data_IF_487504588973
#
_entry.id   IF_487504588973
#
_cell.length_a   1.000
_cell.length_b   1.000
_cell.length_c   1.000
_cell.angle_alpha   90.00
_cell.angle_beta   90.00
_cell.angle_gamma   90.00
#
_symmetry.space_group_name_H-M   'P 1'
#
loop_
_entity.id
_entity.type
_entity.pdbx_description
1 polymer ?
#
# COMPACT_ATOMS: atom_id res chain seq x y z
N UNK A 1 51.84 -12.45 -16.72
CA UNK A 1 51.79 -12.06 -15.02
C UNK A 1 51.48 -10.18 -15.53
N UNK A 2 50.37 -9.75 -14.55
CA UNK A 2 50.28 -8.63 -14.25
C UNK A 2 50.58 -7.42 -15.20
N UNK A 3 48.94 -6.58 -15.52
CA UNK A 3 48.93 -5.54 -15.44
C UNK A 3 48.62 -5.41 -13.63
N UNK A 4 48.62 -4.02 -12.96
CA UNK A 4 47.63 -2.63 -13.47
C UNK A 4 49.03 -1.94 -13.25
N UNK A 5 48.99 0.03 -13.60
CA UNK A 5 47.67 0.60 -13.13
C UNK A 5 48.21 1.84 -14.29
N UNK A 6 47.38 2.86 -14.65
CA UNK A 6 47.49 4.05 -15.27
C UNK A 6 46.64 4.92 -15.72
N UNK A 7 45.25 5.33 -14.55
CA UNK A 7 44.21 6.14 -14.96
C UNK A 7 43.71 6.42 -16.52
N UNK A 8 42.13 5.91 -15.95
CA UNK A 8 41.63 5.98 -17.40
C UNK A 8 40.07 6.62 -16.45
N UNK A 9 40.01 8.14 -16.75
CA UNK A 9 38.56 8.82 -15.99
C UNK A 9 37.41 8.04 -16.72
N UNK A 10 36.64 7.57 -16.18
CA UNK A 10 35.06 7.41 -16.53
C UNK A 10 34.47 7.81 -15.33
N UNK A 11 33.76 9.16 -16.34
CA UNK A 11 32.62 9.94 -15.52
C UNK A 11 31.90 8.88 -15.77
N UNK A 12 30.92 8.36 -14.29
CA UNK A 12 29.88 7.37 -14.18
C UNK A 12 28.86 8.52 -14.16
N UNK A 13 28.22 8.57 -14.96
CA UNK A 13 26.77 9.72 -14.38
C UNK A 13 26.02 8.24 -13.52
N UNK A 14 25.86 8.53 -12.02
CA UNK A 14 24.84 7.92 -11.30
C UNK A 14 23.23 7.95 -11.97
N UNK A 15 23.36 6.91 -13.08
CA UNK A 15 21.89 6.79 -13.48
C UNK A 15 21.00 6.17 -12.08
N UNK A 16 20.77 6.93 -11.58
CA UNK A 16 19.08 6.47 -10.60
C UNK A 16 18.10 5.96 -11.05
N UNK A 17 18.09 5.32 -11.88
CA UNK A 17 17.01 5.01 -12.42
C UNK A 17 16.91 3.62 -11.24
N UNK A 18 16.59 4.07 -10.39
CA UNK A 18 15.98 3.89 -9.07
C UNK A 18 14.48 3.18 -9.53
N UNK A 19 14.35 2.24 -10.57
CA UNK A 19 12.91 1.65 -10.99
C UNK A 19 12.38 1.40 -9.78
N UNK A 20 11.40 2.23 -9.22
CA UNK A 20 10.50 2.66 -8.35
C UNK A 20 9.36 0.68 -8.45
N UNK A 21 9.76 -0.16 -7.55
CA UNK A 21 8.67 -1.21 -8.31
C UNK A 21 7.21 -0.82 -8.48
N UNK A 22 6.74 -1.26 -9.87
CA UNK A 22 5.29 -0.97 -10.08
C UNK A 22 4.27 -0.59 -9.26
N UNK A 23 4.29 -0.04 -7.90
CA UNK A 23 3.11 0.41 -6.79
C UNK A 23 1.78 0.31 -6.95
N UNK A 24 1.29 0.40 -8.51
CA UNK A 24 0.16 0.20 -9.13
C UNK A 24 -0.03 -1.15 -9.54
N UNK A 25 1.10 -2.00 -9.54
CA UNK A 25 0.45 -3.39 -9.64
C UNK A 25 -0.05 -4.07 -8.53
N UNK A 26 0.59 -3.62 -7.14
CA UNK A 26 0.47 -4.54 -5.85
C UNK A 26 -0.92 -4.31 -5.30
N UNK A 27 -1.72 -3.09 -5.90
CA UNK A 27 -2.95 -2.63 -5.19
C UNK A 27 -3.92 -3.58 -6.89
N UNK A 28 -3.35 -3.41 -7.51
CA UNK A 28 -3.92 -4.16 -8.84
C UNK A 28 -4.15 -5.15 -8.73
N UNK A 29 -3.48 -6.24 -8.35
CA UNK A 29 -3.78 -7.65 -8.07
C UNK A 29 -4.15 -7.59 -6.60
N UNK A 30 -4.12 -6.95 -5.81
CA UNK A 30 -4.55 -6.99 -4.63
C UNK A 30 -6.53 -6.87 -5.11
N UNK A 31 -6.89 -5.76 -5.56
CA UNK A 31 -8.71 -5.68 -6.77
C UNK A 31 -8.45 -6.77 -7.38
N UNK A 32 -7.58 -7.51 -7.69
CA UNK A 32 -8.26 -8.49 -8.56
C UNK A 32 -8.30 -9.81 -7.88
N UNK A 33 -7.69 -10.62 -6.74
CA UNK A 33 -7.79 -11.44 -5.68
C UNK A 33 -9.28 -10.85 -5.30
N UNK A 34 -9.85 -9.80 -4.71
CA UNK A 34 -11.23 -9.90 -4.62
C UNK A 34 -12.04 -9.90 -5.50
N UNK A 35 -12.23 -9.38 -6.54
CA UNK A 35 -12.78 -9.49 -7.60
C UNK A 35 -13.02 -11.31 -8.21
N UNK A 36 -11.82 -11.60 -8.09
CA UNK A 36 -11.63 -13.10 -8.07
C UNK A 36 -12.44 -14.58 -7.24
N UNK A 37 -12.48 -13.60 -5.89
CA UNK A 37 -13.40 -14.28 -4.67
C UNK A 37 -14.53 -13.91 -5.11
N UNK A 38 -15.12 -12.80 -5.52
CA UNK A 38 -17.17 -12.64 -5.65
C UNK A 38 -17.18 -13.41 -6.97
N UNK A 39 -16.21 -13.47 -7.65
CA UNK A 39 -16.76 -14.30 -8.98
C UNK A 39 -16.70 -15.96 -9.13
N UNK A 40 -16.23 -16.62 -7.83
CA UNK A 40 -16.06 -18.42 -7.57
C UNK A 40 -17.29 -18.24 -6.23
N UNK A 41 -18.01 -17.31 -6.38
CA UNK A 41 -18.96 -17.04 -4.96
C UNK A 41 -20.59 -17.11 -5.44
N UNK A 42 -20.82 -17.07 -7.12
CA UNK A 42 -22.03 -16.38 -7.71
C UNK A 42 -22.39 -18.15 -7.99
N UNK A 43 -22.68 -19.23 -7.66
CA UNK A 43 -22.90 -20.48 -8.05
C UNK A 43 -24.61 -20.33 -6.83
N UNK A 44 -25.51 -20.62 -7.31
CA UNK A 44 -26.79 -20.45 -6.59
C UNK A 44 -27.19 -21.72 -5.72
N UNK A 45 -26.67 -21.88 -4.42
CA UNK A 45 -27.20 -22.47 -3.32
C UNK A 45 -28.83 -21.83 -2.79
N UNK A 46 -29.53 -22.96 -3.18
CA UNK A 46 -30.88 -22.66 -2.70
C UNK A 46 -31.14 -21.89 -1.11
N UNK A 47 -31.58 -20.42 -0.85
CA UNK A 47 -32.31 -20.43 -0.25
C UNK A 47 -32.59 -21.02 1.72
N UNK A 48 -31.33 -21.24 2.19
CA UNK A 48 -31.57 -21.30 3.69
C UNK A 48 -30.61 -20.63 4.72
N UNK A 49 -30.02 -19.28 4.67
CA UNK A 49 -28.89 -19.17 5.00
C UNK A 49 -29.00 -17.06 4.95
N UNK A 50 -29.83 -16.22 5.91
CA UNK A 50 -29.70 -15.23 6.06
C UNK A 50 -28.93 -14.22 6.16
N UNK A 51 -28.37 -14.48 7.46
CA UNK A 51 -27.08 -14.19 8.68
C UNK A 51 -26.18 -14.38 7.88
N UNK A 52 -25.32 -15.68 7.44
CA UNK A 52 -23.69 -15.52 7.62
C UNK A 52 -23.19 -14.77 6.16
N UNK A 53 -24.27 -14.89 5.05
CA UNK A 53 -24.25 -14.19 4.07
C UNK A 53 -24.48 -12.69 3.87
N UNK A 54 -25.06 -12.61 4.68
CA UNK A 54 -25.08 -10.89 5.39
C UNK A 54 -23.64 -10.47 5.63
N UNK A 55 -23.44 -10.81 6.86
CA UNK A 55 -21.60 -10.92 7.47
C UNK A 55 -20.66 -11.03 6.41
N UNK A 56 -20.69 -11.57 5.20
CA UNK A 56 -19.85 -11.32 4.06
C UNK A 56 -19.79 -10.90 3.31
N UNK A 57 -20.81 -10.34 2.89
CA UNK A 57 -20.80 -9.16 2.14
C UNK A 57 -20.88 -7.72 2.28
N UNK A 58 -21.26 -7.56 3.98
CA UNK A 58 -20.18 -6.71 4.67
C UNK A 58 -19.56 -6.22 4.99
N UNK A 59 -18.27 -7.42 5.43
CA UNK A 59 -17.01 -7.80 5.04
C UNK A 59 -16.60 -6.76 3.78
N UNK A 60 -16.88 -7.65 2.92
CA UNK A 60 -16.18 -7.34 1.57
C UNK A 60 -16.81 -5.90 0.91
N UNK A 61 -17.73 -5.23 1.80
CA UNK A 61 -17.94 -3.79 1.42
C UNK A 61 -16.99 -3.38 2.69
N UNK A 62 -16.96 -3.28 3.81
CA UNK A 62 -16.17 -2.90 4.71
C UNK A 62 -14.21 -2.28 4.32
N UNK A 63 -13.87 -3.60 3.62
CA UNK A 63 -12.53 -4.03 3.09
C UNK A 63 -12.37 -3.32 1.65
N UNK A 64 -13.58 -3.02 0.74
CA UNK A 64 -13.10 -2.34 -0.31
C UNK A 64 -13.30 -0.79 0.14
N UNK A 65 -13.89 -0.27 1.11
CA UNK A 65 -13.52 1.20 1.43
C UNK A 65 -12.42 1.30 1.89
N UNK A 66 -11.91 0.56 2.94
CA UNK A 66 -10.78 0.44 3.45
C UNK A 66 -9.50 0.61 2.27
N UNK A 67 -9.67 -0.17 0.98
CA UNK A 67 -9.19 0.03 0.12
C UNK A 67 -9.20 1.17 -0.31
N UNK A 68 -9.98 1.80 -0.86
CA UNK A 68 -10.27 2.81 -1.85
C UNK A 68 -9.39 3.93 -0.78
N UNK A 69 -9.36 4.03 0.49
CA UNK A 69 -8.94 5.09 1.65
C UNK A 69 -7.14 4.84 1.24
N UNK A 70 -6.64 3.41 1.39
CA UNK A 70 -5.39 3.26 0.84
C UNK A 70 -4.55 3.60 -0.36
N UNK A 71 -5.32 3.53 -0.97
CA UNK A 71 -5.59 3.89 -2.63
C UNK A 71 -5.36 5.76 -2.61
N UNK A 72 -6.17 6.19 -1.90
CA UNK A 72 -5.64 7.37 -1.98
C UNK A 72 -4.72 7.95 -1.49
N UNK A 73 -4.48 7.51 -0.36
CA UNK A 73 -3.01 8.01 0.56
C UNK A 73 -1.93 7.77 -0.25
N UNK A 74 -2.07 6.60 -1.19
CA UNK A 74 -1.32 6.37 -2.29
C UNK A 74 -0.70 6.99 -3.21
N UNK A 75 -2.17 7.28 -3.53
CA UNK A 75 -2.30 8.56 -4.16
C UNK A 75 -1.78 10.35 -3.83
N UNK A 76 -2.08 10.51 -2.80
CA UNK A 76 -1.69 12.05 -2.04
C UNK A 76 0.24 11.68 -1.99
N UNK A 77 0.73 10.71 -1.48
CA UNK A 77 2.35 10.29 -1.13
C UNK A 77 2.86 10.25 -2.59
N UNK A 78 1.90 9.97 -3.94
CA UNK A 78 2.97 9.99 -5.00
C UNK A 78 2.87 11.43 -5.53
N UNK A 79 1.41 12.00 -5.83
CA UNK A 79 1.43 13.58 -6.41
C UNK A 79 2.42 13.84 -5.69
N UNK A 80 2.24 14.06 -4.11
CA UNK A 80 3.35 14.70 -3.12
C UNK A 80 4.85 15.01 -3.47
N UNK A 81 5.17 13.92 -3.81
CA UNK A 81 6.51 13.26 -4.34
C UNK A 81 6.91 13.87 -5.47
N UNK A 82 6.10 13.69 -6.81
CA UNK A 82 6.34 14.42 -7.79
C UNK A 82 6.40 15.82 -7.98
N UNK A 83 5.24 16.72 -7.09
CA UNK A 83 5.38 17.83 -6.84
C UNK A 83 7.09 18.45 -6.64
N UNK A 84 7.49 17.86 -5.49
CA UNK A 84 8.62 18.19 -4.64
C UNK A 84 10.09 17.60 -5.78
N UNK A 85 9.64 16.69 -6.63
CA UNK A 85 10.83 16.31 -7.45
C UNK A 85 11.05 17.30 -8.92
N UNK A 86 9.83 18.25 -8.96
CA UNK A 86 10.66 19.07 -9.96
C UNK A 86 11.54 20.00 -9.60
N UNK A 87 12.50 20.38 -10.61
CA UNK A 87 13.58 21.47 -10.42
C UNK A 87 12.71 22.50 -10.59
N UNK A 88 13.38 23.91 -9.39
CA UNK A 88 12.87 24.71 -8.86
C UNK A 88 11.19 24.84 -7.88
N UNK A 89 10.97 23.84 -7.65
CA UNK A 89 10.00 23.75 -6.71
C UNK A 89 10.45 23.85 -5.65
N UNK A 90 9.36 24.80 -4.52
CA UNK A 90 9.36 25.44 -3.35
C UNK A 90 9.30 24.52 -2.69
N UNK A 91 9.68 23.13 -2.37
CA UNK A 91 9.68 22.46 -1.47
C UNK A 91 10.64 22.42 -0.27
N UNK A 92 10.49 23.55 0.61
CA UNK A 92 11.16 23.48 1.74
C UNK A 92 10.84 22.18 2.56
N UNK A 93 12.34 21.70 3.27
CA UNK A 93 12.13 21.07 3.91
C UNK A 93 11.57 20.77 5.32
N UNK A 94 11.08 22.08 5.58
CA UNK A 94 10.15 22.10 7.26
C UNK A 94 8.49 21.41 6.26
N UNK A 95 8.25 21.90 5.50
CA UNK A 95 6.88 21.93 4.85
C UNK A 95 7.03 20.07 4.69
N UNK A 96 8.29 19.90 3.71
CA UNK A 96 7.99 18.16 3.68
C UNK A 96 7.91 17.38 4.50
N UNK A 97 8.67 17.54 5.92
CA UNK A 97 8.57 16.87 7.10
C UNK A 97 7.20 16.92 7.91
N UNK A 98 6.37 17.93 7.05
CA UNK A 98 4.89 17.90 8.39
C UNK A 98 4.02 17.45 7.32
N UNK A 99 4.15 17.52 5.92
CA UNK A 99 3.01 16.70 4.89
C UNK A 99 3.58 14.97 5.28
N UNK A 100 4.85 15.11 5.27
CA UNK A 100 4.89 13.51 5.62
C UNK A 100 4.68 12.62 6.34
N UNK A 101 4.79 13.64 7.80
CA UNK A 101 4.02 13.52 9.24
C UNK A 101 2.76 13.26 9.31
N UNK A 102 2.03 14.30 8.29
CA UNK A 102 0.32 13.69 7.96
C UNK A 102 0.07 12.38 7.16
N UNK A 103 0.65 12.22 5.86
CA UNK A 103 0.68 11.17 5.52
C UNK A 103 0.97 9.93 6.56
N UNK A 104 2.09 9.45 7.06
CA UNK A 104 2.26 8.74 8.04
C UNK A 104 1.36 8.37 9.30
N UNK A 105 0.24 9.67 9.74
CA UNK A 105 -0.32 9.74 10.58
C UNK A 105 -1.69 8.56 9.91
N UNK A 106 -2.04 9.19 8.92
CA UNK A 106 -3.35 8.84 7.82
C UNK A 106 -3.08 7.57 7.46
N UNK A 107 -1.50 6.68 6.90
CA UNK A 107 -1.13 5.32 7.17
C UNK A 107 -1.23 4.41 8.74
N UNK A 108 -1.20 5.03 9.54
CA UNK A 108 -1.20 4.68 11.02
C UNK A 108 -2.67 4.04 10.91
N UNK A 109 -3.52 5.48 11.20
CA UNK A 109 -5.16 5.35 10.95
C UNK A 109 -6.02 4.06 9.67
N UNK A 110 -5.25 4.15 9.15
CA UNK A 110 -5.57 2.81 8.49
C UNK A 110 -5.13 1.57 8.72
N UNK A 111 -4.09 1.59 9.19
CA UNK A 111 -4.06 0.23 9.69
C UNK A 111 -4.62 -0.63 11.28
N UNK A 112 -4.80 0.65 12.36
CA UNK A 112 -5.69 0.41 12.81
C UNK A 112 -7.14 0.32 13.37
N UNK A 113 -7.60 0.87 11.33
CA UNK A 113 -9.17 0.25 11.31
C UNK A 113 -9.19 -1.03 10.79
N UNK A 114 -8.09 -1.37 10.01
CA UNK A 114 -7.91 -2.96 9.94
C UNK A 114 -7.28 -4.08 10.83
N UNK A 115 -6.76 -3.46 11.73
CA UNK A 115 -7.00 -4.52 13.23
C UNK A 115 -8.30 -3.87 13.68
N UNK A 116 -9.00 -3.57 13.43
CA UNK A 116 -10.46 -3.01 14.58
C UNK A 116 -11.68 -3.62 13.40
N UNK A 117 -11.21 -3.42 11.74
CA UNK A 117 -11.88 -4.67 11.41
C UNK A 117 -11.55 -6.24 11.34
N UNK A 118 -10.67 -6.48 11.19
CA UNK A 118 -10.01 -8.19 12.19
C UNK A 118 -11.16 -8.56 13.16
N UNK A 119 -10.66 -7.85 14.43
CA UNK A 119 -11.63 -8.03 15.74
C UNK A 119 -12.74 -8.04 15.61
N UNK A 120 -13.68 -7.10 14.88
CA UNK A 120 -14.76 -6.74 14.37
C UNK A 120 -15.31 -8.25 14.08
N UNK A 121 -15.06 -9.34 13.04
CA UNK A 121 -15.30 -10.43 12.51
C UNK A 121 -14.80 -11.55 12.41
N UNK A 122 -13.36 -11.45 13.34
CA UNK A 122 -13.11 -13.21 13.56
C UNK A 122 -13.62 -13.71 14.78
N UNK A 123 -14.72 -13.50 15.58
CA UNK A 123 -15.31 -13.68 16.51
C UNK A 123 -17.01 -13.71 16.14
N UNK A 124 -17.04 -13.64 14.69
CA UNK A 124 -18.62 -13.38 14.47
C UNK A 124 -19.20 -14.28 13.57
N UNK A 125 -18.44 -15.19 12.74
CA UNK A 125 -18.32 -16.03 11.64
C UNK A 125 -18.10 -17.30 11.78
N UNK A 126 -18.51 -18.27 10.89
CA UNK A 126 -18.07 -19.57 11.18
C UNK A 126 -16.30 -19.97 10.95
N UNK A 127 -16.18 -20.89 10.76
CA UNK A 127 -14.38 -21.95 10.89
C UNK A 127 -14.05 -21.82 9.60
N UNK A 128 -14.89 -22.00 8.67
CA UNK A 128 -14.99 -21.70 7.20
C UNK A 128 -14.82 -20.06 7.00
N UNK A 129 -15.31 -19.35 6.60
CA UNK A 129 -15.79 -17.82 6.61
C UNK A 129 -14.42 -17.50 7.22
N UNK A 130 -14.74 -17.56 8.82
CA UNK A 130 -12.99 -16.84 9.46
C UNK A 130 -12.03 -17.51 8.22
N UNK A 131 -11.80 -18.36 8.43
CA UNK A 131 -10.15 -18.81 7.10
C UNK A 131 -9.94 -18.18 6.21
N UNK A 132 -11.47 -18.01 4.89
CA UNK A 132 -11.00 -17.14 4.12
C UNK A 132 -11.21 -15.51 4.03
N UNK A 133 -11.88 -14.64 5.14
CA UNK A 133 -11.37 -13.71 6.01
C UNK A 133 -9.80 -13.07 6.18
N UNK A 134 -9.28 -14.64 7.11
CA UNK A 134 -8.13 -14.45 7.70
C UNK A 134 -6.98 -13.84 6.32
N UNK A 135 -7.24 -15.46 5.36
CA UNK A 135 -6.57 -15.14 4.01
C UNK A 135 -6.56 -13.83 3.45
N UNK A 136 -7.78 -13.13 3.24
CA UNK A 136 -7.60 -11.73 2.49
C UNK A 136 -7.20 -10.58 4.00
N UNK A 137 -7.25 -10.58 4.79
CA UNK A 137 -6.44 -9.73 6.16
C UNK A 137 -5.27 -9.94 6.04
N UNK A 138 -4.67 -10.57 5.35
CA UNK A 138 -3.00 -11.21 5.29
C UNK A 138 -2.73 -10.86 4.37
N UNK A 139 -3.60 -10.94 3.19
CA UNK A 139 -2.82 -10.34 1.50
C UNK A 139 -2.53 -8.27 2.34
N UNK A 140 -4.06 -7.94 2.59
CA UNK A 140 -3.93 -6.52 2.89
C UNK A 140 -2.63 -5.92 4.04
N UNK A 141 -2.15 -6.84 5.62
CA UNK A 141 -1.62 -7.17 5.92
C UNK A 141 -0.48 -6.54 5.16
N UNK A 142 -0.02 -7.82 4.36
CA UNK A 142 1.09 -7.56 3.54
C UNK A 142 1.44 -6.69 2.45
N UNK A 143 0.68 -5.54 2.25
CA UNK A 143 0.20 -4.30 1.21
C UNK A 143 0.50 -2.86 2.18
N UNK A 144 0.43 -3.28 3.43
CA UNK A 144 0.44 -2.47 4.81
C UNK A 144 1.93 -2.21 4.78
N UNK A 145 2.64 -3.65 4.89
CA UNK A 145 3.93 -3.68 5.37
C UNK A 145 4.86 -2.79 3.85
N UNK A 146 4.57 -3.36 2.70
CA UNK A 146 4.83 -2.30 1.56
C UNK A 146 5.31 -1.02 1.54
N UNK A 147 3.74 -0.45 2.12
CA UNK A 147 3.59 0.72 2.45
C UNK A 147 4.56 1.47 3.83
N UNK A 148 4.48 0.49 4.81
CA UNK A 148 5.57 1.13 5.63
C UNK A 148 6.96 1.30 5.00
N UNK A 149 7.57 0.37 4.80
CA UNK A 149 8.89 0.13 3.97
C UNK A 149 9.29 1.33 2.87
N UNK A 150 8.21 1.53 2.24
CA UNK A 150 7.65 2.73 1.54
C UNK A 150 7.68 3.99 1.81
N UNK A 151 6.90 4.51 2.90
CA UNK A 151 7.39 5.48 4.23
C UNK A 151 8.16 5.94 4.72
N UNK A 152 9.24 5.03 5.30
CA UNK A 152 10.85 4.72 5.77
C UNK A 152 11.88 5.08 4.80
N UNK A 153 11.48 4.55 3.62
CA UNK A 153 12.17 4.68 2.35
C UNK A 153 12.28 6.47 2.03
N UNK A 154 11.03 6.80 1.84
CA UNK A 154 10.83 8.48 1.54
C UNK A 154 11.48 9.31 2.64
N UNK A 155 11.04 8.55 4.19
CA UNK A 155 11.57 9.80 4.79
C UNK A 155 13.23 9.78 5.36
N UNK A 156 13.91 8.39 4.82
CA UNK A 156 15.61 8.40 4.92
C UNK A 156 16.20 9.63 3.20
N UNK A 157 15.17 10.06 2.83
CA UNK A 157 15.42 10.46 1.46
C UNK A 157 14.66 11.79 1.09
N UNK A 158 14.46 12.67 2.28
CA UNK A 158 13.73 13.81 2.86
C UNK A 158 14.73 14.79 1.64
N UNK A 159 15.92 14.70 1.80
CA UNK A 159 16.89 16.03 1.55
C UNK A 159 16.83 16.30 0.05
N UNK A 160 16.72 14.59 -0.60
CA UNK A 160 16.54 14.71 -1.97
C UNK A 160 15.06 15.43 -2.68
N UNK A 161 14.29 15.42 -1.94
CA UNK A 161 13.13 16.12 -1.97
C UNK A 161 13.21 17.71 -1.75
N UNK A 162 14.02 18.43 -1.76
CA UNK A 162 13.83 19.91 -1.36
C UNK A 162 15.31 20.51 -2.17
N UNK A 163 16.55 19.69 -2.44
CA UNK A 163 17.81 19.71 -2.88
C UNK A 163 17.53 20.12 -4.33
N UNK A 164 16.68 20.27 -5.41
CA UNK A 164 16.55 20.14 -6.57
C UNK A 164 16.70 21.65 -7.27
#
# INVERSE_FOLDING_TARGET
MLLPVGILVIVLPLQFTAAFPSRGDSLRELRKLMRQQDDERQQPVAASTPRTFQSENQFNEDISQWLLSLEHLGLEIFQFVQQCRQPGSQCQQRRVHRRFRSLRHGYTELRAQLEALEVSYVGRMSSEEAWTLESTIQKVKLVLRQYDETLRLINGQIFKLVDQ
#
